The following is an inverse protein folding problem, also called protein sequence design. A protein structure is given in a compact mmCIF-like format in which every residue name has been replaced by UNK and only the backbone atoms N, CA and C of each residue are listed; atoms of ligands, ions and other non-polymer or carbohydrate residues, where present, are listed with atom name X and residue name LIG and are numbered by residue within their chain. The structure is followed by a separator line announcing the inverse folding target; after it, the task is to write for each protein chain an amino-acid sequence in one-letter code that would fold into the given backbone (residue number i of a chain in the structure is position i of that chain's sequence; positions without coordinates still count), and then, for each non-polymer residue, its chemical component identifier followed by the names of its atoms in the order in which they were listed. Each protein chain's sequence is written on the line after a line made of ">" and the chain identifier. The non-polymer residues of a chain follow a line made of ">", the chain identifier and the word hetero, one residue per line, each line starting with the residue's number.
data_IF_037187219889
#
_entry.id   IF_037187219889
#
_cell.length_a   1.000
_cell.length_b   1.000
_cell.length_c   1.000
_cell.angle_alpha   90.00
_cell.angle_beta   90.00
_cell.angle_gamma   90.00
#
_symmetry.space_group_name_H-M   'P 1'
#
loop_
_entity.id
_entity.type
_entity.pdbx_description
1 polymer ?
#
# COMPACT_ATOMS: atom_id res chain seq x y z
N UNK A 1 -14.35 14.57 18.88
CA UNK A 1 -13.76 13.53 19.06
C UNK A 1 -12.97 12.55 19.19
N UNK A 2 -12.32 12.94 20.83
CA UNK A 2 -10.87 12.48 20.90
C UNK A 2 -11.45 11.55 22.25
N UNK A 3 -12.76 11.29 22.72
CA UNK A 3 -13.41 10.62 23.72
C UNK A 3 -13.70 8.61 23.70
N UNK A 4 -13.79 9.11 22.33
CA UNK A 4 -14.75 7.60 21.75
C UNK A 4 -13.13 6.09 22.00
N UNK A 5 -11.93 6.54 22.13
CA UNK A 5 -11.02 5.10 22.07
C UNK A 5 -10.20 5.95 23.84
N UNK A 6 -10.93 6.60 24.78
CA UNK A 6 -10.08 6.91 26.01
C UNK A 6 -9.86 5.58 26.86
N UNK A 7 -8.99 5.76 27.12
CA UNK A 7 -8.25 4.55 28.31
C UNK A 7 -8.34 3.30 27.66
N UNK A 8 -8.36 2.88 25.55
CA UNK A 8 -8.17 1.96 25.27
C UNK A 8 -6.66 1.59 25.42
N UNK A 9 -6.25 0.07 25.47
CA UNK A 9 -4.90 -0.17 25.21
C UNK A 9 -4.05 0.03 23.68
N UNK A 10 -3.72 0.58 22.61
CA UNK A 10 -3.62 -0.15 21.40
C UNK A 10 -1.90 -0.60 21.41
N UNK A 11 -1.95 -1.04 20.68
CA UNK A 11 -0.50 -1.85 20.57
C UNK A 11 -0.23 -1.59 19.01
N UNK A 12 0.94 -1.03 18.53
CA UNK A 12 1.39 -0.76 17.08
C UNK A 12 2.80 -1.70 17.15
N UNK A 13 2.78 -2.51 16.09
CA UNK A 13 3.41 -3.63 16.05
C UNK A 13 4.17 -3.79 14.60
N UNK A 14 5.20 -3.80 13.89
CA UNK A 14 5.99 -3.57 12.82
C UNK A 14 5.85 -2.37 12.11
N UNK A 15 6.44 -2.12 11.11
CA UNK A 15 6.05 -1.25 9.82
C UNK A 15 7.21 -0.49 9.92
N UNK A 16 6.83 0.79 9.23
CA UNK A 16 7.95 1.55 8.39
C UNK A 16 7.48 2.80 9.31
N UNK A 17 7.83 3.94 8.68
CA UNK A 17 7.83 5.29 9.03
C UNK A 17 6.53 5.92 9.08
N UNK A 18 5.52 5.06 8.16
CA UNK A 18 3.96 5.52 8.41
C UNK A 18 3.43 5.53 9.42
N UNK A 19 3.85 4.30 10.23
CA UNK A 19 3.40 3.97 11.95
C UNK A 19 3.91 5.52 12.92
N UNK A 20 4.57 6.12 12.86
CA UNK A 20 4.91 6.76 13.66
C UNK A 20 4.41 7.74 13.60
N UNK A 21 3.23 8.62 12.37
CA UNK A 21 2.18 9.53 12.13
C UNK A 21 1.09 8.73 12.88
N UNK A 22 0.73 7.27 12.43
CA UNK A 22 -0.32 6.23 12.93
C UNK A 22 -0.59 6.37 14.59
N UNK A 23 0.66 6.20 15.45
CA UNK A 23 1.06 6.48 16.57
C UNK A 23 0.62 7.48 17.26
N UNK A 24 1.35 8.62 16.45
CA UNK A 24 0.89 10.25 17.09
C UNK A 24 -0.46 10.33 17.19
N UNK A 25 -1.41 9.96 16.09
CA UNK A 25 -2.37 9.96 15.72
C UNK A 25 -3.87 9.63 16.59
N UNK A 26 -2.84 8.11 16.70
CA UNK A 26 -3.33 7.10 17.77
C UNK A 26 -3.68 7.19 19.35
N UNK A 27 -2.24 8.75 19.68
CA UNK A 27 -2.18 8.99 21.20
C UNK A 27 -2.97 10.04 21.26
N UNK A 28 -3.31 11.04 20.13
CA UNK A 28 -3.95 11.97 20.38
C UNK A 28 -5.67 11.58 20.47
N UNK A 29 -6.34 10.53 20.18
CA UNK A 29 -7.22 9.73 20.04
C UNK A 29 -7.51 9.97 21.67
N UNK A 30 -6.78 10.15 22.25
CA UNK A 30 -6.53 9.17 24.07
C UNK A 30 -6.76 8.32 24.22
N UNK A 31 -5.83 7.13 23.65
CA UNK A 31 -5.65 5.95 23.83
C UNK A 31 -4.34 5.96 24.47
N UNK A 32 -4.05 4.76 25.43
CA UNK A 32 -2.86 4.07 25.96
C UNK A 32 -1.88 3.50 24.89
N UNK A 33 -1.10 4.59 24.06
CA UNK A 33 -0.11 3.46 23.02
C UNK A 33 0.95 2.96 23.74
N UNK A 34 1.12 1.80 22.99
CA UNK A 34 2.30 1.27 22.72
C UNK A 34 2.72 0.82 22.01
N UNK A 35 4.14 1.25 21.15
CA UNK A 35 5.04 1.50 20.20
C UNK A 35 6.46 0.17 20.02
N UNK A 36 6.65 -0.96 18.70
CA UNK A 36 7.62 -1.60 19.23
C UNK A 36 7.51 -1.77 16.97
N UNK A 37 8.87 -1.61 16.68
CA UNK A 37 9.13 -2.62 15.39
C UNK A 37 9.02 -1.46 14.10
N UNK A 38 8.99 -0.56 14.07
CA UNK A 38 8.92 0.61 13.39
C UNK A 38 10.42 1.64 13.61
N UNK A 39 10.68 2.48 12.68
CA UNK A 39 11.36 3.50 12.59
C UNK A 39 11.16 4.40 13.94
N UNK A 40 11.97 4.82 14.92
CA UNK A 40 11.37 5.29 16.01
C UNK A 40 12.57 6.83 16.16
N UNK A 41 11.48 7.74 16.16
CA UNK A 41 12.08 8.94 16.05
C UNK A 41 13.08 9.33 17.31
N UNK A 42 14.32 10.49 17.25
CA UNK A 42 15.28 10.48 18.33
C UNK A 42 14.58 11.32 19.36
N UNK A 43 13.80 12.22 19.40
CA UNK A 43 12.90 12.86 20.22
C UNK A 43 11.57 12.15 20.78
N UNK A 44 11.31 11.41 20.46
CA UNK A 44 10.39 10.17 20.51
C UNK A 44 8.89 10.84 20.03
N UNK A 45 7.58 10.11 20.44
CA UNK A 45 6.59 10.07 20.12
C UNK A 45 5.58 10.48 21.21
N UNK A 46 5.41 11.72 20.99
CA UNK A 46 4.44 12.21 22.59
C UNK A 46 3.06 11.40 22.48
N UNK A 47 3.27 11.18 23.51
CA UNK A 47 1.74 9.74 24.30
C UNK A 47 2.10 8.79 23.78
N UNK A 48 3.02 8.46 23.52
CA UNK A 48 3.46 7.02 22.75
C UNK A 48 4.69 6.32 23.75
N UNK A 49 4.07 5.20 24.39
CA UNK A 49 5.41 4.12 25.20
C UNK A 49 5.74 3.06 24.06
N UNK A 50 7.69 3.60 23.94
CA UNK A 50 8.24 2.69 23.21
C UNK A 50 8.83 1.81 24.04
N UNK A 51 8.54 0.55 23.31
CA UNK A 51 8.79 -1.11 24.12
C UNK A 51 10.01 -1.62 23.80
N UNK A 52 10.54 -2.63 24.46
CA UNK A 52 12.14 -3.29 24.32
C UNK A 52 11.36 -3.94 23.60
N UNK A 53 10.03 -4.93 22.99
CA UNK A 53 9.77 -6.08 22.35
C UNK A 53 8.32 -5.92 21.85
N UNK A 54 7.77 -6.96 20.87
CA UNK A 54 6.58 -6.96 20.17
C UNK A 54 5.87 -7.59 21.56
N UNK A 55 6.35 -8.16 22.00
CA UNK A 55 5.31 -9.12 23.35
C UNK A 55 5.23 -7.94 24.72
N UNK A 56 5.70 -7.19 24.88
CA UNK A 56 5.47 -5.83 25.71
C UNK A 56 4.52 -4.84 25.16
N UNK A 57 4.60 -4.72 24.19
CA UNK A 57 3.81 -3.89 23.30
C UNK A 57 2.44 -4.19 22.70
N UNK A 58 2.01 -5.56 22.82
CA UNK A 58 1.03 -6.25 23.02
C UNK A 58 0.27 -6.63 24.32
N UNK A 59 1.30 -6.32 25.63
CA UNK A 59 0.49 -7.00 27.05
C UNK A 59 -0.59 -6.09 26.93
N UNK A 60 -1.58 -7.07 27.43
CA UNK A 60 -2.89 -5.66 27.61
C UNK A 60 -3.37 -5.19 26.60
N UNK A 61 -2.97 -5.51 25.44
CA UNK A 61 -3.70 -4.34 24.22
C UNK A 61 -5.08 -5.14 23.77
N UNK A 62 -6.25 -4.25 24.01
CA UNK A 62 -7.43 -4.34 23.23
C UNK A 62 -6.96 -4.08 21.56
N UNK A 63 -6.37 -3.62 21.06
CA UNK A 63 -6.19 -3.40 19.38
C UNK A 63 -4.86 -3.89 19.57
N UNK A 64 -4.60 -4.87 18.59
CA UNK A 64 -3.48 -4.41 17.64
C UNK A 64 -3.49 -4.23 16.21
N UNK A 65 -2.53 -2.78 16.26
CA UNK A 65 -2.53 -2.40 14.84
C UNK A 65 -1.09 -3.09 14.08
N UNK A 66 -1.62 -3.63 13.18
CA UNK A 66 -0.28 -4.37 12.14
C UNK A 66 0.22 -3.82 11.08
N UNK A 67 1.03 -3.36 10.38
CA UNK A 67 1.13 -2.50 9.05
C UNK A 67 0.71 -3.05 7.94
N UNK A 68 0.10 -2.55 6.67
CA UNK A 68 -0.35 -2.56 5.83
C UNK A 68 0.07 -3.93 4.95
N UNK A 69 1.18 -3.84 4.63
CA UNK A 69 1.84 -5.18 4.01
C UNK A 69 1.13 -6.98 4.89
N UNK A 70 0.76 -6.41 5.94
CA UNK A 70 0.41 -7.78 6.62
C UNK A 70 1.26 -8.52 6.94
N UNK A 71 0.54 -9.79 6.63
CA UNK A 71 1.62 -10.85 6.92
C UNK A 71 2.61 -10.95 5.42
N UNK A 72 3.87 -11.34 5.38
CA UNK A 72 4.85 -11.98 4.59
C UNK A 72 4.53 -13.46 4.47
N UNK A 73 4.87 -13.83 3.05
CA UNK A 73 4.87 -15.33 2.74
C UNK A 73 5.40 -16.51 3.70
N UNK A 74 6.44 -15.50 4.50
CA UNK A 74 6.99 -17.04 5.36
C UNK A 74 6.25 -16.78 7.06
N UNK A 75 5.23 -15.45 6.92
CA UNK A 75 4.82 -15.59 8.19
C UNK A 75 4.80 -14.96 9.00
N UNK A 76 6.10 -13.83 8.81
CA UNK A 76 6.71 -12.66 9.44
C UNK A 76 5.80 -11.35 9.80
N UNK A 77 5.80 -10.77 10.52
CA UNK A 77 4.98 -9.58 10.40
C UNK A 77 6.53 -8.54 9.55
N UNK A 78 6.10 -7.23 8.49
CA UNK A 78 7.10 -6.40 8.28
C UNK A 78 7.10 -5.49 9.21
N UNK A 79 8.77 -5.80 9.66
CA UNK A 79 9.55 -4.30 10.55
C UNK A 79 10.82 -4.70 10.36
N UNK A 80 10.91 -3.66 9.41
CA UNK A 80 12.95 -3.56 9.01
C UNK A 80 13.18 -3.20 9.67
N UNK A 81 12.83 -2.62 10.94
CA UNK A 81 13.64 -1.62 12.08
C UNK A 81 14.00 -2.17 13.14
N UNK A 82 13.18 -3.55 13.48
CA UNK A 82 13.30 -4.53 14.11
C UNK A 82 14.32 -5.79 13.96
N UNK A 83 15.04 -5.62 15.26
CA UNK A 83 16.13 -6.29 15.82
C UNK A 83 16.13 -8.00 15.45
N UNK A 84 14.51 -8.30 15.39
CA UNK A 84 14.26 -9.02 15.55
C UNK A 84 13.07 -9.42 14.66
N UNK A 85 12.94 -10.85 14.00
CA UNK A 85 11.78 -11.32 13.07
C UNK A 85 10.76 -11.61 14.55
N UNK A 86 9.41 -10.86 13.55
CA UNK A 86 8.20 -10.78 14.44
C UNK A 86 7.46 -11.85 13.98
N UNK A 87 7.07 -13.12 14.66
CA UNK A 87 6.08 -13.87 14.26
C UNK A 87 4.63 -13.93 15.09
N UNK A 88 3.36 -13.45 14.46
CA UNK A 88 2.42 -13.23 15.46
C UNK A 88 1.55 -14.66 15.24
N UNK A 89 2.42 -15.56 16.46
CA UNK A 89 1.75 -16.89 16.25
C UNK A 89 1.12 -16.82 17.87
N UNK A 90 0.68 -17.89 18.01
CA UNK A 90 0.10 -18.25 19.93
C UNK A 90 0.48 -17.39 20.77
N UNK A 91 1.90 -17.70 20.68
CA UNK A 91 2.76 -17.60 22.40
C UNK A 91 2.30 -15.78 22.05
N UNK A 92 3.18 -15.45 20.82
CA UNK A 92 3.18 -13.97 20.79
C UNK A 92 1.85 -12.98 21.36
N UNK A 93 0.59 -13.66 20.59
CA UNK A 93 -0.30 -13.12 20.79
C UNK A 93 -1.36 -13.10 21.99
N UNK A 94 -0.66 -14.39 22.72
CA UNK A 94 -1.60 -14.60 24.15
C UNK A 94 -1.92 -13.80 25.10
N UNK A 95 -0.46 -12.37 25.09
CA UNK A 95 -0.83 -11.58 25.96
C UNK A 95 -1.84 -10.41 25.87
N UNK A 96 -2.17 -10.39 24.38
CA UNK A 96 -3.52 -9.41 24.29
C UNK A 96 -4.12 -9.50 25.46
N UNK A 97 -5.01 -8.39 25.59
CA UNK A 97 -6.14 -8.73 26.42
C UNK A 97 -7.38 -9.51 25.84
N UNK A 98 -8.04 -10.23 26.54
CA UNK A 98 -9.29 -11.22 25.95
C UNK A 98 -10.22 -10.73 25.21
N UNK A 99 -10.66 -11.39 24.07
CA UNK A 99 -11.33 -10.67 23.09
C UNK A 99 -10.46 -8.99 22.83
N UNK A 100 -9.66 -9.16 22.37
CA UNK A 100 -8.55 -8.08 21.59
C UNK A 100 -8.96 -8.05 19.90
N UNK A 101 -8.92 -7.35 19.57
CA UNK A 101 -8.81 -7.07 18.18
C UNK A 101 -7.79 -6.78 17.01
N UNK A 102 -6.99 -7.26 16.06
CA UNK A 102 -5.78 -6.96 15.62
C UNK A 102 -6.25 -6.28 13.74
N UNK A 103 -5.98 -4.93 13.73
CA UNK A 103 -6.19 -4.36 12.55
C UNK A 103 -5.17 -4.37 11.85
N UNK A 104 -5.45 -4.99 10.52
CA UNK A 104 -4.00 -5.39 9.69
C UNK A 104 -4.37 -4.75 8.18
N UNK A 105 -3.12 -4.91 7.02
CA UNK A 105 -3.67 -4.97 5.79
C UNK A 105 -4.67 -6.46 5.43
N UNK A 106 -3.62 -7.40 5.58
CA UNK A 106 -3.80 -8.93 5.23
C UNK A 106 -3.55 -9.92 6.17
N UNK A 107 -4.66 -10.51 6.60
CA UNK A 107 -4.00 -12.03 7.23
C UNK A 107 -4.04 -13.14 6.41
N UNK A 108 -2.52 -13.90 6.91
CA UNK A 108 -2.47 -15.10 6.32
C UNK A 108 -3.38 -16.26 7.54
N UNK A 109 -3.23 -17.27 6.77
CA UNK A 109 -4.07 -18.91 7.42
C UNK A 109 -3.01 -18.89 8.49
N UNK A 110 -1.84 -18.97 8.87
CA UNK A 110 -1.35 -19.18 10.37
C UNK A 110 -1.99 -18.19 11.16
N UNK A 111 -1.96 -16.93 10.68
CA UNK A 111 -2.52 -15.64 11.86
C UNK A 111 -3.75 -15.74 12.21
N UNK A 112 -5.07 -16.12 10.87
CA UNK A 112 -6.14 -16.75 11.22
C UNK A 112 -6.32 -17.60 12.06
N UNK A 113 -5.71 -18.64 12.15
CA UNK A 113 -5.69 -19.98 12.73
C UNK A 113 -5.09 -19.61 14.60
N UNK A 114 -4.16 -18.40 14.72
CA UNK A 114 -3.65 -18.26 16.01
C UNK A 114 -5.16 -17.48 16.47
N UNK A 115 -5.43 -16.41 15.72
CA UNK A 115 -6.31 -15.18 16.47
C UNK A 115 -7.68 -15.63 16.95
N UNK A 116 -7.91 -17.16 15.80
CA UNK A 116 -9.25 -17.77 16.16
C UNK A 116 -9.34 -18.68 17.27
N UNK A 117 -7.79 -19.64 17.45
CA UNK A 117 -7.76 -19.76 18.77
C UNK A 117 -7.44 -19.42 20.23
N UNK A 118 -7.70 -18.09 20.01
CA UNK A 118 -7.21 -17.09 21.06
C UNK A 118 -8.69 -15.89 21.20
N UNK A 119 -9.71 -16.76 20.38
CA UNK A 119 -10.67 -15.64 20.33
C UNK A 119 -10.30 -13.82 20.22
N UNK A 120 -8.88 -13.74 19.55
CA UNK A 120 -8.92 -12.36 18.72
C UNK A 120 -9.66 -12.48 17.08
N UNK A 121 -10.44 -11.33 17.51
CA UNK A 121 -11.00 -10.87 16.29
C UNK A 121 -10.06 -10.23 15.09
N UNK A 122 -10.21 -10.46 14.19
CA UNK A 122 -9.54 -10.03 12.65
C UNK A 122 -9.98 -8.47 12.11
N UNK A 123 -9.44 -8.01 11.87
CA UNK A 123 -10.06 -6.74 11.02
C UNK A 123 -9.29 -6.50 9.70
N UNK A 124 -9.71 -6.85 8.63
CA UNK A 124 -8.40 -6.70 7.80
C UNK A 124 -8.84 -5.32 6.37
N UNK A 125 -8.18 -4.36 5.90
CA UNK A 125 -8.45 -3.17 5.55
C UNK A 125 -8.15 -2.88 4.39
N UNK A 126 -6.78 -4.23 3.25
CA UNK A 126 -6.23 -3.82 2.37
C UNK A 126 -7.12 -3.31 0.92
N UNK A 127 -8.02 -4.36 0.99
CA UNK A 127 -9.12 -4.24 0.51
C UNK A 127 -9.88 -3.20 0.03
N UNK A 128 -9.89 -2.31 1.29
CA UNK A 128 -10.62 -1.24 1.15
C UNK A 128 -10.67 0.03 0.15
N UNK A 129 -11.70 0.05 -0.80
CA UNK A 129 -11.11 1.17 -1.80
C UNK A 129 -11.21 2.55 -1.42
N UNK A 130 -12.02 2.83 0.11
CA UNK A 130 -11.86 4.61 0.30
C UNK A 130 -10.77 4.66 0.76
N UNK A 131 -9.50 3.89 1.69
CA UNK A 131 -8.26 3.79 2.27
C UNK A 131 -7.04 3.89 1.06
N UNK A 132 -8.20 2.93 -0.01
CA UNK A 132 -6.97 3.10 -1.02
C UNK A 132 -7.06 4.44 -1.76
N UNK A 133 -8.11 4.74 -2.00
CA UNK A 133 -8.42 6.40 -2.83
C UNK A 133 -7.44 7.51 -1.87
N UNK A 134 -7.67 7.43 -0.41
CA UNK A 134 -7.00 8.32 0.17
C UNK A 134 -5.34 8.21 0.07
N UNK A 135 -4.76 6.74 -0.01
CA UNK A 135 -3.26 6.81 -0.19
C UNK A 135 -2.86 7.63 -1.67
N UNK A 136 -3.69 6.70 -2.39
CA UNK A 136 -2.94 7.05 -3.99
C UNK A 136 -2.67 8.25 -4.84
N UNK A 137 -3.16 9.68 -3.37
CA UNK A 137 -1.90 10.64 -4.28
C UNK A 137 -0.61 10.34 -3.98
N UNK A 138 -0.37 9.75 -2.72
CA UNK A 138 1.00 9.76 -2.60
C UNK A 138 1.68 8.51 -3.33
N UNK A 139 0.95 7.48 -3.65
CA UNK A 139 1.65 6.89 -4.49
C UNK A 139 1.48 6.83 -6.44
N UNK A 140 0.83 7.96 -6.71
CA UNK A 140 0.95 8.56 -7.79
C UNK A 140 1.95 10.13 -8.05
N UNK A 141 2.57 10.35 -6.72
CA UNK A 141 3.33 11.42 -6.53
C UNK A 141 5.05 10.50 -6.73
N UNK A 142 4.82 9.11 -5.98
CA UNK A 142 6.27 8.40 -5.86
C UNK A 142 6.01 7.93 -7.24
N UNK A 143 5.02 7.47 -8.58
CA UNK A 143 5.17 7.41 -9.85
C UNK A 143 5.72 8.46 -10.24
N UNK A 144 5.57 9.61 -10.33
CA UNK A 144 6.03 10.82 -11.12
C UNK A 144 7.39 10.39 -10.46
N UNK A 145 8.05 11.02 -9.40
CA UNK A 145 9.63 10.97 -9.08
C UNK A 145 10.40 9.52 -9.59
N UNK A 146 9.67 8.75 -9.68
CA UNK A 146 10.50 7.58 -10.25
C UNK A 146 10.57 7.50 -11.79
N UNK A 147 9.00 8.50 -12.59
CA UNK A 147 9.13 8.41 -13.70
C UNK A 147 10.45 9.40 -14.43
N UNK A 148 10.66 10.44 -13.10
CA UNK A 148 11.70 11.99 -13.48
C UNK A 148 12.97 11.22 -13.31
N UNK A 149 13.01 10.26 -12.54
CA UNK A 149 14.28 9.77 -11.72
C UNK A 149 15.23 8.65 -12.85
N UNK A 150 14.44 8.01 -13.70
CA UNK A 150 14.00 6.92 -14.55
C UNK A 150 14.35 6.99 -16.09
N UNK A 151 13.95 8.07 -16.22
CA UNK A 151 14.04 8.94 -18.21
C UNK A 151 14.98 10.14 -17.99
N UNK A 152 15.42 10.57 -19.16
CA UNK A 152 16.06 11.42 -19.43
C UNK A 152 15.08 12.72 -20.70
N UNK A 153 13.52 12.30 -20.41
CA UNK A 153 12.90 13.34 -21.02
C UNK A 153 11.82 14.04 -19.95
N UNK A 154 11.44 14.69 -20.70
CA UNK A 154 10.48 15.34 -19.61
C UNK A 154 9.08 14.45 -19.59
N UNK A 155 8.08 14.12 -19.01
CA UNK A 155 6.71 14.26 -18.88
C UNK A 155 5.69 14.79 -19.93
N UNK A 156 6.19 16.33 -19.94
CA UNK A 156 5.57 17.40 -20.91
C UNK A 156 5.97 16.27 -22.41
N UNK A 157 4.55 16.41 -22.97
CA UNK A 157 5.05 15.46 -24.76
C UNK A 157 5.40 14.63 -24.42
N UNK A 158 5.61 13.44 -23.77
CA UNK A 158 6.25 12.59 -24.02
C UNK A 158 4.71 11.57 -24.43
N UNK A 159 5.19 10.36 -24.76
CA UNK A 159 3.73 9.20 -25.00
C UNK A 159 4.23 8.23 -24.38
N UNK A 160 2.99 7.70 -23.11
CA UNK A 160 3.02 7.24 -22.10
C UNK A 160 1.81 6.00 -22.11
N UNK A 161 2.02 4.78 -21.82
CA UNK A 161 1.39 3.53 -22.28
C UNK A 161 1.05 3.39 -21.03
N UNK A 162 -0.62 3.42 -20.41
CA UNK A 162 -0.73 2.78 -19.12
C UNK A 162 -1.23 1.73 -19.86
N UNK A 163 -0.73 0.18 -18.96
CA UNK A 163 -1.64 -1.07 -19.16
C UNK A 163 -2.38 -1.09 -17.49
N UNK A 164 -3.64 -1.51 -17.92
CA UNK A 164 -4.55 -1.24 -16.46
C UNK A 164 -5.50 0.16 -16.19
N UNK A 165 -6.56 0.34 -16.25
CA UNK A 165 -7.39 1.81 -15.60
C UNK A 165 -8.36 1.06 -14.45
N UNK A 166 -7.55 0.81 -13.20
CA UNK A 166 -8.37 0.88 -11.58
C UNK A 166 -8.01 2.03 -11.20
N UNK A 167 -8.15 1.90 -10.23
CA UNK A 167 -7.93 2.97 -9.02
C UNK A 167 -6.38 4.01 -9.35
N UNK A 168 -5.22 3.29 -9.32
CA UNK A 168 -4.04 3.77 -9.77
C UNK A 168 -4.14 4.40 -10.66
N UNK A 169 -4.19 3.20 -11.68
CA UNK A 169 -3.60 3.59 -12.96
C UNK A 169 -4.91 4.88 -13.61
N UNK A 170 -6.04 4.96 -13.27
CA UNK A 170 -7.02 6.19 -13.46
C UNK A 170 -6.44 7.46 -13.00
N UNK A 171 -5.80 7.36 -11.99
CA UNK A 171 -5.52 8.69 -11.10
C UNK A 171 -4.30 9.30 -12.03
N UNK A 172 -3.01 7.90 -11.97
CA UNK A 172 -1.76 8.11 -12.97
C UNK A 172 -2.27 8.99 -14.49
N UNK A 173 -3.18 8.11 -14.81
CA UNK A 173 -3.44 8.72 -16.38
C UNK A 173 -3.80 9.92 -16.48
N UNK A 174 -5.07 10.84 -15.24
CA UNK A 174 -5.56 11.73 -15.10
C UNK A 174 -4.42 12.84 -14.72
N UNK A 175 -3.26 12.55 -13.92
CA UNK A 175 -2.08 13.29 -13.74
C UNK A 175 -1.33 13.71 -14.75
N UNK A 176 -1.13 12.12 -15.58
CA UNK A 176 -0.20 12.57 -16.58
C UNK A 176 -0.76 13.88 -18.01
N UNK A 177 -2.47 12.95 -17.68
CA UNK A 177 -2.09 14.03 -18.43
C UNK A 177 -2.54 15.90 -18.59
N UNK A 178 -2.84 15.89 -17.13
CA UNK A 178 -2.32 17.50 -16.79
C UNK A 178 -1.08 18.05 -16.72
N UNK A 179 -0.11 17.28 -16.46
CA UNK A 179 1.84 17.48 -17.25
C UNK A 179 1.50 17.51 -18.68
N UNK A 180 0.59 17.08 -19.30
CA UNK A 180 0.86 17.70 -20.63
C UNK A 180 1.42 16.34 -21.31
N UNK A 181 1.37 15.24 -20.79
CA UNK A 181 1.77 14.21 -21.86
C UNK A 181 0.65 13.55 -22.56
N UNK A 182 1.33 12.91 -23.41
CA UNK A 182 0.32 11.96 -24.49
C UNK A 182 0.06 10.87 -23.76
N UNK A 183 -1.29 10.46 -23.26
CA UNK A 183 -1.39 9.28 -22.78
C UNK A 183 -2.71 7.94 -23.18
N UNK A 184 -1.87 7.03 -23.63
CA UNK A 184 -2.69 5.95 -23.94
C UNK A 184 -2.67 4.97 -22.92
N UNK A 185 -3.91 4.76 -22.52
CA UNK A 185 -4.82 3.71 -22.02
C UNK A 185 -4.58 2.40 -22.25
N UNK A 186 -4.28 1.04 -21.91
CA UNK A 186 -5.04 -0.20 -22.33
C UNK A 186 -5.57 -0.91 -21.23
N UNK A 187 -6.77 -0.98 -21.32
CA UNK A 187 -7.86 -1.36 -20.56
C UNK A 187 -9.04 -2.60 -21.31
N UNK A 188 -9.03 -3.61 -20.44
CA UNK A 188 -10.08 -4.83 -20.67
C UNK A 188 -11.09 -4.34 -20.70
N UNK A 189 -12.20 -3.51 -20.00
CA UNK A 189 -13.41 -3.28 -19.69
C UNK A 189 -13.58 -1.93 -20.47
N UNK A 190 -14.18 -1.97 -21.37
CA UNK A 190 -15.02 -0.92 -22.12
C UNK A 190 -15.63 0.50 -21.66
N UNK A 191 -15.70 0.53 -20.54
CA UNK A 191 -16.44 1.43 -19.40
C UNK A 191 -15.29 2.24 -18.87
N UNK A 192 -14.36 1.24 -18.31
CA UNK A 192 -12.77 2.21 -18.35
C UNK A 192 -12.18 2.38 -19.69
N UNK A 193 -12.19 2.10 -20.78
CA UNK A 193 -11.82 2.90 -21.89
C UNK A 193 -12.54 3.98 -22.43
N UNK A 194 -13.86 3.99 -22.25
CA UNK A 194 -14.64 5.11 -22.03
C UNK A 194 -14.48 6.33 -21.27
N UNK A 195 -14.02 6.05 -20.13
CA UNK A 195 -13.27 7.17 -18.89
C UNK A 195 -12.48 7.06 -19.04
N UNK A 196 -11.51 6.74 -19.51
CA UNK A 196 -10.16 7.15 -20.45
C UNK A 196 -10.30 7.86 -21.06
N UNK A 197 -10.93 7.85 -22.33
CA UNK A 197 -11.10 9.12 -23.17
C UNK A 197 -11.76 10.08 -22.71
N UNK A 198 -12.96 10.24 -22.06
CA UNK A 198 -12.87 11.47 -21.32
C UNK A 198 -12.25 11.74 -20.07
N UNK A 199 -11.39 11.41 -20.02
CA UNK A 199 -10.58 11.56 -19.09
C UNK A 199 -8.80 12.80 -20.03
N UNK A 200 -9.22 12.66 -21.74
CA UNK A 200 -8.33 13.04 -22.11
C UNK A 200 -6.99 12.48 -22.72
N UNK A 201 -7.19 10.72 -22.58
CA UNK A 201 -6.47 9.66 -23.19
C UNK A 201 -6.87 8.93 -24.08
N UNK A 202 -5.89 8.28 -24.94
CA UNK A 202 -6.28 7.35 -26.27
C UNK A 202 -6.75 6.05 -25.81
N UNK A 203 -7.77 5.73 -26.00
CA UNK A 203 -7.79 4.47 -24.90
C UNK A 203 -7.97 3.39 -26.42
N UNK A 204 -7.52 2.31 -25.81
CA UNK A 204 -6.82 0.95 -26.58
C UNK A 204 -7.30 -0.82 -25.75
N UNK A 205 -7.61 -1.61 -26.86
CA UNK A 205 -7.98 -2.66 -26.22
C UNK A 205 -6.64 -3.44 -26.26
N UNK A 206 -6.72 -4.84 -25.58
CA UNK A 206 -5.60 -5.21 -24.76
C UNK A 206 -4.70 -5.82 -25.80
N UNK A 207 -5.08 -6.48 -26.84
CA UNK A 207 -4.73 -6.99 -28.08
C UNK A 207 -3.87 -5.84 -28.99
N UNK A 208 -3.97 -4.31 -28.26
CA UNK A 208 -3.63 -3.44 -29.53
C UNK A 208 -2.24 -3.00 -28.92
N UNK A 209 -2.25 -3.23 -27.89
CA UNK A 209 -0.95 -2.90 -26.77
C UNK A 209 0.46 -3.16 -28.13
N UNK A 210 0.67 -4.47 -28.63
CA UNK A 210 1.44 -4.36 -29.42
C UNK A 210 1.54 -3.31 -30.51
N UNK A 211 0.77 -2.70 -31.19
CA UNK A 211 1.15 -2.06 -32.09
C UNK A 211 1.05 -0.38 -31.57
N UNK A 212 0.64 -0.01 -30.39
CA UNK A 212 0.71 0.99 -29.69
C UNK A 212 2.34 1.48 -28.91
N UNK A 213 2.93 0.27 -29.23
CA UNK A 213 4.00 0.10 -28.42
C UNK A 213 5.54 0.85 -28.70
N UNK A 214 5.41 0.94 -30.30
CA UNK A 214 6.50 1.67 -30.88
C UNK A 214 6.28 3.12 -30.73
N UNK A 215 5.24 3.65 -30.55
CA UNK A 215 4.75 5.26 -30.18
C UNK A 215 5.23 5.64 -28.71
N UNK A 216 5.61 4.87 -27.48
CA UNK A 216 5.50 4.94 -26.23
C UNK A 216 6.84 4.88 -25.67
N UNK A 217 7.58 5.94 -25.40
CA UNK A 217 8.51 5.87 -24.25
C UNK A 217 8.82 5.36 -22.82
N UNK A 218 7.18 5.45 -22.34
CA UNK A 218 7.32 4.85 -21.35
C UNK A 218 6.00 3.99 -21.29
N UNK A 219 6.32 2.79 -20.83
CA UNK A 219 5.69 1.73 -20.26
C UNK A 219 5.11 1.69 -18.72
N UNK A 220 3.62 1.49 -18.40
CA UNK A 220 3.22 1.48 -17.10
C UNK A 220 2.38 0.09 -16.90
N UNK A 221 2.75 -0.75 -16.09
CA UNK A 221 1.37 -1.64 -15.67
C UNK A 221 1.33 -1.40 -14.18
N UNK A 222 0.08 -1.71 -14.46
CA UNK A 222 -1.03 -1.56 -12.65
C UNK A 222 -1.69 -2.77 -12.78
N UNK A 223 -1.66 -3.70 -13.51
CA UNK A 223 -2.41 -5.15 -13.81
C UNK A 223 -1.69 -6.32 -13.09
N UNK A 224 -1.40 -6.58 -11.87
CA UNK A 224 -0.77 -7.67 -11.29
C UNK A 224 -1.06 -9.46 -11.73
N UNK A 225 -0.88 -9.07 -13.35
CA UNK A 225 -0.56 -10.49 -14.55
C UNK A 225 0.29 -9.85 -15.37
N UNK A 226 1.04 -11.35 -15.97
CA UNK A 226 1.39 -10.90 -16.56
C UNK A 226 0.90 -10.54 -18.42
N UNK A 227 0.53 -9.17 -18.53
CA UNK A 227 -0.16 -8.78 -19.97
C UNK A 227 0.74 -8.54 -21.18
N UNK A 228 2.29 -8.30 -20.36
CA UNK A 228 3.14 -7.46 -21.60
C UNK A 228 3.68 -8.46 -21.62
N UNK A 229 3.87 -8.97 -22.77
CA UNK A 229 4.37 -10.30 -23.87
C UNK A 229 5.84 -9.58 -24.60
N UNK A 230 7.05 -10.72 -24.34
CA UNK A 230 8.07 -10.31 -25.00
C UNK A 230 8.25 -9.28 -26.51
N UNK A 231 7.21 -9.69 -27.01
CA UNK A 231 7.02 -8.92 -28.20
C UNK A 231 6.57 -7.53 -28.06
N UNK A 232 5.86 -7.05 -27.43
CA UNK A 232 5.66 -6.27 -26.43
C UNK A 232 6.99 -5.24 -26.47
N UNK A 233 7.75 -5.71 -25.33
CA UNK A 233 8.91 -5.46 -25.01
C UNK A 233 9.57 -5.41 -26.40
N UNK A 234 10.04 -5.67 -27.01
CA UNK A 234 10.74 -5.77 -28.44
C UNK A 234 10.46 -4.57 -29.30
N UNK A 235 8.99 -4.11 -29.60
CA UNK A 235 8.23 -3.35 -29.96
C UNK A 235 8.54 -1.90 -29.51
N UNK A 236 9.47 -1.70 -28.50
CA UNK A 236 9.51 -0.36 -27.78
C UNK A 236 10.17 0.22 -28.25
N UNK A 237 10.40 1.79 -28.26
CA UNK A 237 11.36 2.41 -29.07
C UNK A 237 12.84 1.96 -27.72
N UNK A 238 14.10 2.16 -28.23
CA UNK A 238 15.67 1.75 -27.33
C UNK A 238 15.86 2.49 -26.11
N UNK A 239 16.21 1.98 -24.96
CA UNK A 239 15.92 2.58 -23.60
C UNK A 239 14.88 3.23 -23.20
N UNK A 240 13.83 2.52 -23.44
CA UNK A 240 12.24 3.11 -22.77
C UNK A 240 11.90 2.93 -21.46
N UNK A 241 11.50 3.26 -20.45
CA UNK A 241 10.46 2.89 -19.52
C UNK A 241 10.11 2.05 -19.35
N UNK A 242 10.50 1.06 -19.15
CA UNK A 242 8.78 -0.38 -18.23
C UNK A 242 9.23 -0.10 -16.99
N UNK A 243 8.07 0.32 -16.37
CA UNK A 243 7.88 0.42 -15.27
C UNK A 243 6.16 -0.44 -14.19
N UNK A 244 6.80 -1.43 -13.36
CA UNK A 244 5.13 -2.05 -12.61
C UNK A 244 5.53 -1.44 -11.58
N UNK A 245 3.93 -1.05 -11.49
CA UNK A 245 3.13 -0.98 -10.17
C UNK A 245 2.95 -1.84 -9.25
N UNK A 246 2.62 -2.85 -10.28
CA UNK A 246 1.30 -3.86 -9.80
C UNK A 246 2.03 -4.68 -8.22
N UNK A 247 1.06 -5.04 -7.30
CA UNK A 247 1.00 -6.34 -6.54
C UNK A 247 2.17 -7.31 -7.56
N UNK A 248 2.69 -8.45 -6.49
CA UNK A 248 3.25 -9.69 -6.79
C UNK A 248 2.06 -10.25 -7.50
N UNK A 249 2.13 -11.25 -8.36
CA UNK A 249 3.95 -11.33 -9.48
C UNK A 249 4.21 -10.62 -10.14
N UNK A 250 3.23 -9.30 -10.37
CA UNK A 250 3.67 -8.11 -11.39
C UNK A 250 3.00 -8.47 -12.60
N UNK A 251 2.75 -7.32 -13.71
CA UNK A 251 2.43 -7.71 -15.39
C UNK A 251 3.46 -7.73 -15.62
N UNK A 252 4.66 -7.80 -16.05
CA UNK A 252 6.35 -7.56 -16.67
C UNK A 252 7.35 -8.29 -16.07
N UNK A 253 7.63 -9.42 -17.30
CA UNK A 253 9.27 -9.28 -17.21
C UNK A 253 9.88 -8.61 -17.16
N UNK A 254 10.19 -7.77 -16.23
CA UNK A 254 11.42 -7.04 -15.92
C UNK A 254 12.65 -7.57 -16.18
N UNK A 255 13.29 -8.67 -15.96
CA UNK A 255 14.54 -9.03 -16.29
C UNK A 255 14.47 -9.37 -18.41
N UNK A 256 13.76 -9.59 -18.72
CA UNK A 256 13.64 -9.54 -19.98
C UNK A 256 13.53 -8.33 -20.35
N UNK A 257 13.09 -7.16 -19.60
CA UNK A 257 12.52 -5.72 -20.35
C UNK A 257 14.35 -5.52 -19.83
N UNK A 258 15.17 -5.75 -18.91
CA UNK A 258 16.44 -4.89 -18.90
C UNK A 258 17.17 -5.85 -20.33
N UNK A 259 17.64 -7.13 -20.45
CA UNK A 259 18.00 -7.75 -21.72
C UNK A 259 17.68 -6.99 -22.27
N UNK A 260 17.05 -6.45 -22.87
CA UNK A 260 16.29 -5.61 -24.05
C UNK A 260 16.72 -4.25 -23.86
N UNK A 261 17.74 -3.92 -23.22
CA UNK A 261 18.19 -2.79 -22.93
C UNK A 261 17.01 -0.97 -22.61
N UNK A 262 15.99 -1.50 -22.20
CA UNK A 262 15.10 -0.88 -21.25
C UNK A 262 15.42 -0.58 -19.81
N UNK A 263 15.29 0.72 -19.33
CA UNK A 263 14.93 0.87 -17.91
C UNK A 263 13.99 0.50 -17.46
N UNK A 264 14.12 -0.73 -16.42
CA UNK A 264 13.10 -1.35 -16.23
C UNK A 264 12.66 -1.47 -14.93
N UNK A 265 11.65 -1.27 -13.95
CA UNK A 265 11.38 -0.64 -12.70
C UNK A 265 10.45 -1.38 -12.08
N UNK A 266 10.49 -2.01 -10.93
CA UNK A 266 9.51 -2.59 -10.35
C UNK A 266 9.07 -1.55 -9.03
N UNK A 267 8.52 -0.78 -8.86
CA UNK A 267 7.74 0.81 -8.31
C UNK A 267 7.17 0.11 -7.10
N UNK A 268 7.59 -0.94 -6.08
CA UNK A 268 6.64 -1.02 -4.90
C UNK A 268 6.91 0.12 -3.82
N UNK A 269 5.88 -0.09 -3.47
CA UNK A 269 5.84 1.06 -1.86
C UNK A 269 6.12 2.38 -1.98
N UNK A 270 5.53 2.46 -3.37
CA UNK A 270 5.88 4.28 -3.96
C UNK A 270 5.38 5.29 -2.67
N UNK A 271 3.99 4.89 -1.65
CA UNK A 271 3.45 5.46 -0.67
C UNK A 271 4.18 5.66 0.31
N UNK A 272 6.09 5.03 0.34
CA UNK A 272 6.39 5.49 1.34
C UNK A 272 7.41 6.54 1.39
N UNK A 273 7.41 7.65 0.58
CA UNK A 273 7.46 9.22 0.36
C UNK A 273 7.15 9.82 0.88
N UNK A 274 5.78 9.47 1.46
CA UNK A 274 5.21 10.36 2.09
C UNK A 274 4.22 9.63 2.82
N UNK A 275 5.43 9.62 4.06
CA UNK A 275 4.75 8.34 5.01
C UNK A 275 3.97 9.35 6.18
N UNK A 276 3.54 10.28 6.62
CA UNK A 276 2.62 11.32 6.95
C UNK A 276 1.76 11.61 6.54
N UNK A 277 1.41 11.58 5.56
CA UNK A 277 0.20 11.96 4.45
C UNK A 277 -0.47 10.63 4.52
N UNK A 278 0.15 9.09 4.01
CA UNK A 278 -0.12 7.83 4.08
C UNK A 278 -0.51 7.40 5.73
N UNK A 279 0.27 7.48 6.52
CA UNK A 279 -0.06 7.49 7.91
C UNK A 279 -1.32 8.02 8.51
N UNK A 280 -1.82 9.19 8.51
CA UNK A 280 -2.86 9.73 8.48
C UNK A 280 -4.19 9.20 7.65
N UNK A 281 -3.96 8.78 6.39
CA UNK A 281 -4.86 8.55 5.64
C UNK A 281 -5.28 7.27 6.19
N UNK A 282 -4.41 6.13 6.48
CA UNK A 282 -4.27 5.17 7.39
C UNK A 282 -5.13 4.71 8.96
N UNK A 283 -4.56 5.82 9.36
CA UNK A 283 -5.03 6.33 10.72
C UNK A 283 -6.52 6.33 10.70
N UNK A 284 -7.50 7.26 9.83
CA UNK A 284 -8.17 7.80 9.18
C UNK A 284 -9.65 6.45 9.16
N UNK A 285 -8.99 5.30 8.42
CA UNK A 285 -9.91 4.10 8.04
C UNK A 285 -9.82 3.06 9.40
N UNK A 286 -8.76 2.96 10.19
CA UNK A 286 -8.26 2.36 11.31
C UNK A 286 -9.22 3.14 12.61
N UNK A 287 -8.92 4.24 12.74
CA UNK A 287 -9.91 5.06 13.78
C UNK A 287 -11.77 4.47 13.72
N UNK A 288 -11.91 4.68 12.27
CA UNK A 288 -13.44 4.38 11.73
C UNK A 288 -13.78 2.80 12.84
N UNK A 289 -12.89 1.75 12.31
CA UNK A 289 -12.51 0.44 12.50
C UNK A 289 -12.59 0.07 14.13
N UNK A 290 -11.90 0.85 14.70
CA UNK A 290 -11.50 0.84 16.21
C UNK A 290 -13.44 1.31 16.40
N UNK A 291 -13.85 2.64 16.32
CA UNK A 291 -14.71 3.06 16.99
C UNK A 291 -16.10 2.28 16.74
N UNK A 292 -16.37 1.44 15.23
CA UNK A 292 -17.10 0.55 15.18
C UNK A 292 -17.26 -0.94 16.06
N UNK A 293 -16.43 -1.13 15.89
CA UNK A 293 -15.74 -2.37 17.39
C UNK A 293 -16.61 -2.04 18.51
N UNK A 294 -16.10 -0.67 19.08
CA UNK A 294 -16.27 -0.67 20.39
C UNK A 294 -17.58 0.20 20.55
N UNK A 295 -18.40 0.72 19.39
CA UNK A 295 -19.71 0.54 19.66
C UNK A 295 -20.61 -1.11 19.78
N UNK A 296 -20.17 -1.39 18.55
CA UNK A 296 -20.86 -3.07 18.59
C UNK A 296 -20.97 -4.08 19.89
N UNK A 297 -19.56 -3.86 20.46
CA UNK A 297 -19.00 -4.16 22.27
C UNK A 297 -20.17 -3.80 22.86
N UNK A 298 -20.26 -2.70 23.08
CA UNK A 298 -21.41 -1.87 24.12
C UNK A 298 -22.47 -2.02 23.55
N UNK A 299 -23.14 -2.70 22.50
CA UNK A 299 -24.45 -2.98 22.15
C UNK A 299 -24.72 -4.49 22.68
N UNK A 300 -23.86 -5.27 22.48
CA UNK A 300 -23.96 -6.71 23.00
C UNK A 300 -23.22 -7.26 24.67
N UNK A 301 -23.26 -6.11 25.50
CA UNK A 301 -22.84 -6.21 26.65
C UNK A 301 -23.79 -5.57 27.61
#
# INVERSE_FOLDING_TARGET
>A
MGEQLHGRNIAIVGGDEREQEIARLAAQSGARVKAYGFPWPDDGIKGVEHTASAAQALNGANFALFPIPGIAKDGTLFAPASPQVILPNIELLSVMAPGGTIILGLADENLKKAAGTLGIELSEYELDTELMLRRAPAIIEGALSQIISSTRITIHNSDVLIVGYGNIGRLLAKTLVLLGARVHVAARNPVQRADAFSAGCTPHELDEIIVVAPLVSILISTVPAEIISEGVLKALPPNSLVMDLSAPPGGIDLAKAKELGHTAVWARGLGRSAPITVGASQWSGIEKRLISIEQRRKNEG
#
